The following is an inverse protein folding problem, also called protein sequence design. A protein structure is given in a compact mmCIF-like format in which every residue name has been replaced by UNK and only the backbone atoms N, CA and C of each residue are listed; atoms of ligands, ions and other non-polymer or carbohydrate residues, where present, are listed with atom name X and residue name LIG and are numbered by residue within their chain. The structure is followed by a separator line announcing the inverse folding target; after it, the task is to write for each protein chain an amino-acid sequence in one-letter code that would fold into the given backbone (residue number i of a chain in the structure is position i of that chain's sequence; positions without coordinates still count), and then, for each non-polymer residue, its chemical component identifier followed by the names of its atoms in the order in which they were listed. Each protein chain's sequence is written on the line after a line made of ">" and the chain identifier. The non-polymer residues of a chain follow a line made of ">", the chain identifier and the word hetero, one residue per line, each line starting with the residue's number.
data_IF_803719178683
#
_entry.id   IF_803719178683
#
_cell.length_a   1.000
_cell.length_b   1.000
_cell.length_c   1.000
_cell.angle_alpha   90.00
_cell.angle_beta   90.00
_cell.angle_gamma   90.00
#
_symmetry.space_group_name_H-M   'P 1'
#
loop_
_entity.id
_entity.type
_entity.pdbx_description
1 polymer ?
#
# COMPACT_ATOMS: atom_id res chain seq x y z
N UNK A 1 -25.23 31.06 18.56
CA UNK A 1 -25.41 29.84 18.83
C UNK A 1 -25.29 29.75 17.19
N UNK A 2 -23.96 28.94 17.03
CA UNK A 2 -23.14 27.71 17.07
C UNK A 2 -24.62 26.45 16.25
N UNK A 3 -24.47 25.72 15.24
CA UNK A 3 -23.63 25.35 15.30
C UNK A 3 -23.05 24.83 13.70
N UNK A 4 -21.31 24.98 13.22
CA UNK A 4 -21.25 24.31 12.14
C UNK A 4 -21.71 22.93 12.53
N UNK A 5 -21.63 22.61 10.47
CA UNK A 5 -21.17 20.48 10.33
C UNK A 5 -20.78 20.97 9.15
N UNK A 6 -19.71 21.09 8.83
CA UNK A 6 -18.16 20.54 7.65
C UNK A 6 -18.71 19.33 7.50
N UNK A 7 -19.29 18.96 6.25
CA UNK A 7 -19.18 17.58 5.05
C UNK A 7 -18.10 17.30 4.73
N UNK A 8 -16.92 16.72 5.56
CA UNK A 8 -15.88 16.65 5.04
C UNK A 8 -16.41 14.81 4.03
N UNK A 9 -16.09 15.47 2.51
CA UNK A 9 -17.03 14.41 1.38
C UNK A 9 -15.59 13.14 1.78
N UNK A 10 -15.53 12.06 2.49
CA UNK A 10 -15.13 11.07 2.19
C UNK A 10 -14.93 10.06 1.04
N UNK A 11 -14.92 10.76 -0.58
CA UNK A 11 -15.06 9.35 -1.66
C UNK A 11 -13.99 10.14 -2.62
N UNK A 12 -13.35 8.97 -3.05
CA UNK A 12 -12.87 8.96 -4.68
C UNK A 12 -11.80 7.91 -4.81
N UNK A 13 -11.79 7.00 -4.10
CA UNK A 13 -11.40 5.67 -5.00
C UNK A 13 -12.11 4.77 -5.12
N UNK A 14 -12.03 3.95 -6.28
CA UNK A 14 -13.78 3.17 -7.11
C UNK A 14 -14.08 2.12 -5.99
N UNK A 15 -12.38 1.86 -5.48
CA UNK A 15 -12.50 0.70 -4.44
C UNK A 15 -12.27 1.00 -3.15
N UNK A 16 -12.95 1.81 -2.84
CA UNK A 16 -12.46 2.36 -0.84
C UNK A 16 -12.36 1.30 0.09
N UNK A 17 -13.89 0.21 -0.50
CA UNK A 17 -13.86 -0.73 0.58
C UNK A 17 -15.04 0.10 1.39
N UNK A 18 -15.92 -0.74 2.07
CA UNK A 18 -16.86 -0.17 3.03
C UNK A 18 -16.15 0.11 4.60
N UNK A 19 -15.87 1.02 4.42
CA UNK A 19 -15.62 1.36 6.41
C UNK A 19 -16.74 0.85 7.34
N UNK A 20 -16.56 -0.17 8.04
CA UNK A 20 -17.45 -0.09 8.97
C UNK A 20 -17.43 0.70 10.35
N UNK A 21 -17.67 0.90 11.37
CA UNK A 21 -17.91 1.52 12.61
C UNK A 21 -16.55 0.77 13.39
N UNK A 22 -16.19 -0.63 13.19
CA UNK A 22 -15.05 -0.83 13.68
C UNK A 22 -13.52 -0.48 12.88
N UNK A 23 -13.47 -0.19 11.91
CA UNK A 23 -12.24 0.06 10.95
C UNK A 23 -12.26 1.70 10.72
N UNK A 24 -11.46 2.15 11.47
CA UNK A 24 -10.79 3.64 10.88
C UNK A 24 -9.41 3.36 10.59
N UNK A 25 -9.39 4.10 8.96
CA UNK A 25 -8.63 4.66 8.02
C UNK A 25 -7.37 4.87 9.18
N UNK A 26 -5.78 4.22 8.98
CA UNK A 26 -4.62 5.01 9.79
C UNK A 26 -4.19 5.95 9.81
N UNK A 27 -3.87 6.81 10.61
CA UNK A 27 -3.52 8.00 10.48
C UNK A 27 -2.30 8.03 9.62
N UNK A 28 -2.99 9.13 8.22
CA UNK A 28 -1.88 9.73 7.37
C UNK A 28 -0.65 11.06 8.36
N UNK A 29 0.66 10.92 8.01
CA UNK A 29 1.16 12.09 8.33
C UNK A 29 1.82 12.47 6.77
N UNK A 30 1.47 12.66 5.87
CA UNK A 30 1.81 12.69 4.75
C UNK A 30 1.91 15.29 4.83
N UNK A 31 0.88 15.55 5.50
CA UNK A 31 0.77 17.00 5.59
C UNK A 31 2.17 16.88 6.35
N UNK A 32 3.06 16.42 7.29
CA UNK A 32 4.43 16.08 8.05
C UNK A 32 5.66 15.78 7.25
N UNK A 33 5.26 14.83 6.05
CA UNK A 33 6.05 14.18 5.85
C UNK A 33 5.52 14.10 3.74
N UNK A 34 5.99 14.91 3.47
CA UNK A 34 4.77 14.86 2.10
C UNK A 34 5.91 14.17 1.17
N UNK A 35 5.43 13.50 -0.06
CA UNK A 35 6.42 12.87 -0.90
C UNK A 35 7.43 13.51 -1.71
N UNK A 36 8.42 13.07 -1.76
CA UNK A 36 9.11 14.61 -2.26
C UNK A 36 9.58 14.03 -3.69
N UNK A 37 9.41 15.57 -4.62
CA UNK A 37 9.90 15.26 -5.70
C UNK A 37 11.67 15.50 -6.05
N UNK A 38 11.67 13.79 -5.60
CA UNK A 38 13.25 13.32 -6.14
C UNK A 38 12.97 11.32 -6.47
N UNK A 39 14.29 10.76 -6.91
CA UNK A 39 14.33 9.85 -7.30
C UNK A 39 14.02 9.11 -6.23
N UNK A 40 13.08 8.17 -5.58
CA UNK A 40 12.90 7.18 -4.85
C UNK A 40 13.16 5.72 -4.66
N UNK A 41 13.66 5.20 -4.46
CA UNK A 41 13.42 3.49 -4.50
C UNK A 41 12.48 3.31 -3.75
N UNK A 42 11.28 2.20 -4.89
CA UNK A 42 10.37 1.62 -4.35
C UNK A 42 10.24 0.36 -4.16
N UNK A 43 9.83 -0.03 -2.74
CA UNK A 43 10.28 -1.63 -2.34
C UNK A 43 8.92 -2.28 -2.31
N UNK A 44 9.07 -3.48 -2.26
CA UNK A 44 8.10 -4.52 -1.89
C UNK A 44 8.56 -4.91 -0.67
N UNK A 45 7.47 -5.02 0.52
CA UNK A 45 7.60 -5.09 1.68
C UNK A 45 6.80 -6.29 2.12
N UNK A 46 7.21 -7.43 3.20
CA UNK A 46 6.55 -8.27 3.47
C UNK A 46 6.92 -8.37 4.90
N UNK A 47 5.79 -8.64 5.67
CA UNK A 47 5.80 -8.49 6.91
C UNK A 47 5.14 -9.81 7.61
N UNK A 48 5.72 -10.59 8.51
CA UNK A 48 4.96 -11.37 8.95
C UNK A 48 4.93 -11.17 10.65
N UNK A 49 3.15 -11.34 11.32
CA UNK A 49 3.25 -11.26 12.40
C UNK A 49 3.14 -12.24 13.41
N UNK A 50 3.08 -13.16 12.58
CA UNK A 50 2.87 -14.60 13.79
C UNK A 50 3.09 -15.92 12.77
N UNK A 51 3.53 -16.64 13.46
CA UNK A 51 3.94 -18.37 12.96
C UNK A 51 2.75 -18.57 12.11
N UNK A 52 2.60 -18.49 10.56
CA UNK A 52 1.34 -18.79 9.47
C UNK A 52 2.04 -18.43 8.31
N UNK A 53 1.41 -19.35 7.53
CA UNK A 53 1.99 -19.52 6.40
C UNK A 53 2.47 -18.52 5.48
N UNK A 54 3.53 -18.67 4.48
CA UNK A 54 3.58 -17.44 3.46
C UNK A 54 2.97 -16.88 2.91
N UNK A 55 1.35 -17.86 2.98
CA UNK A 55 0.47 -16.99 2.03
C UNK A 55 -0.10 -15.66 2.76
N UNK A 56 -0.31 -16.16 4.19
CA UNK A 56 0.02 -14.70 5.01
C UNK A 56 0.28 -13.87 5.59
N UNK A 57 1.19 -13.89 4.85
CA UNK A 57 2.20 -12.94 5.26
C UNK A 57 1.42 -10.95 4.37
N UNK A 58 1.59 -10.22 5.12
CA UNK A 58 1.26 -8.74 4.25
C UNK A 58 2.19 -8.19 3.60
N UNK A 59 1.79 -7.98 1.98
CA UNK A 59 2.03 -7.51 1.35
C UNK A 59 2.11 -5.92 1.09
N UNK A 60 3.44 -5.13 1.14
CA UNK A 60 3.08 -3.45 0.59
C UNK A 60 3.90 -3.27 -0.20
N UNK A 61 3.58 -2.56 -0.85
CA UNK A 61 4.17 -1.24 -1.48
C UNK A 61 4.89 0.25 -0.57
N UNK A 62 5.89 0.32 -0.97
CA UNK A 62 6.97 1.46 0.26
C UNK A 62 7.80 2.06 -0.63
N UNK A 63 7.25 3.45 -0.15
CA UNK A 63 8.92 4.59 -0.25
C UNK A 63 9.35 5.07 0.68
N UNK A 64 10.56 5.82 1.23
CA UNK A 64 10.78 6.19 2.18
C UNK A 64 10.87 8.01 1.72
N UNK A 65 10.24 8.19 3.01
CA UNK A 65 9.61 10.10 2.62
C UNK A 65 10.61 10.81 3.50
N UNK A 66 10.91 10.28 4.31
CA UNK A 66 11.72 10.77 5.57
C UNK A 66 12.12 10.07 6.70
N UNK A 67 12.54 10.77 7.56
CA UNK A 67 12.94 10.23 8.96
C UNK A 67 12.44 10.98 9.81
N UNK A 68 11.50 9.99 11.21
CA UNK A 68 10.74 10.77 12.33
C UNK A 68 12.26 11.31 13.73
N UNK A 69 12.00 12.31 14.44
CA UNK A 69 12.97 12.80 15.22
C UNK A 69 13.10 11.39 16.45
N UNK A 70 12.52 10.55 15.88
CA UNK A 70 12.37 8.90 17.13
C UNK A 70 13.07 8.33 16.43
N UNK A 71 13.74 8.17 15.37
CA UNK A 71 14.81 7.05 15.25
C UNK A 71 14.07 6.52 13.39
N UNK A 72 13.18 6.01 13.71
CA UNK A 72 12.45 5.09 12.28
C UNK A 72 11.89 5.78 11.06
N UNK A 73 12.40 5.39 10.06
CA UNK A 73 12.01 5.70 9.19
C UNK A 73 10.55 6.12 8.69
N UNK A 74 10.61 7.46 7.90
CA UNK A 74 8.99 7.74 7.51
C UNK A 74 8.83 7.09 6.56
N UNK A 75 7.31 6.28 5.84
CA UNK A 75 7.52 5.60 4.67
C UNK A 75 6.09 5.92 3.92
N UNK A 76 6.03 5.89 2.50
CA UNK A 76 4.88 5.94 1.96
C UNK A 76 4.21 5.06 1.53
N UNK A 77 3.16 3.82 1.90
CA UNK A 77 2.93 2.87 1.58
C UNK A 77 1.75 2.60 1.41
N UNK A 78 1.54 1.85 0.39
CA UNK A 78 0.36 1.12 -0.29
C UNK A 78 -0.09 -0.81 -0.20
N UNK A 79 -0.98 -0.62 0.43
CA UNK A 79 -1.57 -1.75 0.56
C UNK A 79 -3.14 -2.20 0.47
N UNK A 80 -3.82 -3.32 1.00
CA UNK A 80 -5.24 -4.13 1.45
C UNK A 80 -4.93 -4.30 2.54
N UNK A 81 -5.96 -4.01 3.64
CA UNK A 81 -6.43 -4.48 4.71
C UNK A 81 -7.63 -5.45 4.97
N UNK A 82 -7.32 -6.67 5.27
CA UNK A 82 -8.59 -7.21 5.65
C UNK A 82 -8.87 -7.07 6.92
N UNK A 83 -10.67 -6.52 6.64
CA UNK A 83 -11.06 -6.63 7.74
C UNK A 83 -11.94 -8.11 8.38
N UNK A 84 -11.66 -8.34 9.38
CA UNK A 84 -11.59 -9.98 10.00
C UNK A 84 -13.01 -10.08 10.27
N UNK A 85 -13.88 -9.02 10.66
CA UNK A 85 -14.98 -8.84 11.04
C UNK A 85 -16.01 -9.69 9.88
N UNK A 86 -16.07 -8.74 8.91
CA UNK A 86 -16.90 -8.91 8.10
C UNK A 86 -16.18 -9.82 6.32
N UNK A 87 -14.86 -10.19 6.54
CA UNK A 87 -13.78 -11.16 5.59
C UNK A 87 -14.11 -10.23 3.99
N UNK A 88 -14.03 -8.59 4.37
CA UNK A 88 -13.88 -7.51 2.90
C UNK A 88 -12.39 -7.36 3.51
N UNK A 89 -12.04 -7.12 2.07
CA UNK A 89 -11.10 -5.52 2.04
C UNK A 89 -11.22 -4.59 2.11
N UNK A 90 -9.99 -3.54 2.18
CA UNK A 90 -10.11 -2.47 1.94
C UNK A 90 -9.11 -1.79 1.65
N UNK A 91 -9.14 -0.66 0.32
CA UNK A 91 -7.90 0.33 0.08
C UNK A 91 -7.91 1.15 0.70
N UNK A 92 -7.40 1.62 1.23
CA UNK A 92 -7.70 3.56 2.58
C UNK A 92 -6.35 4.39 1.15
N UNK A 93 -6.29 3.99 -0.03
CA UNK A 93 -4.97 4.57 -0.11
C UNK A 93 -3.87 4.79 0.21
N UNK A 94 -2.78 5.54 -0.75
CA UNK A 94 -1.93 5.63 -0.19
C UNK A 94 -1.55 6.52 1.30
N UNK A 95 -1.17 5.73 2.17
CA UNK A 95 -0.99 6.54 3.90
C UNK A 95 0.69 6.51 3.47
N UNK A 96 0.91 7.97 4.48
CA UNK A 96 2.08 8.28 4.90
C UNK A 96 2.32 7.85 6.60
N UNK A 97 3.30 7.10 7.02
CA UNK A 97 3.39 6.74 8.52
C UNK A 97 4.83 6.29 8.65
N UNK A 98 5.33 6.36 9.99
CA UNK A 98 6.22 5.08 10.18
C UNK A 98 6.30 3.86 10.22
N UNK A 99 8.11 3.83 9.62
CA UNK A 99 7.98 2.66 9.15
C UNK A 99 7.80 1.36 10.36
N UNK A 100 7.07 0.56 9.90
CA UNK A 100 6.53 -0.80 10.75
C UNK A 100 8.01 -1.67 10.72
N UNK A 101 8.37 -2.64 11.71
CA UNK A 101 9.29 -4.04 11.46
C UNK A 101 8.92 -4.56 10.08
N UNK A 102 9.50 -5.42 9.37
CA UNK A 102 9.30 -6.04 8.34
C UNK A 102 10.38 -7.32 8.81
N UNK A 103 9.76 -8.21 7.91
CA UNK A 103 10.22 -9.76 7.31
C UNK A 103 11.47 -9.59 6.49
N UNK A 104 10.84 -9.38 5.70
CA UNK A 104 11.72 -8.85 4.00
C UNK A 104 11.25 -7.03 3.50
N UNK A 105 12.38 -6.94 3.06
CA UNK A 105 11.92 -5.42 2.15
C UNK A 105 12.86 -5.51 0.67
N UNK A 106 12.59 -5.62 -0.56
CA UNK A 106 13.36 -6.03 -1.83
C UNK A 106 12.83 -4.87 -2.61
N UNK A 107 14.04 -3.54 -2.64
CA UNK A 107 14.03 -2.58 -4.19
C UNK A 107 13.59 -3.46 -5.11
N UNK A 108 12.11 -3.24 -5.77
CA UNK A 108 11.77 -3.26 -7.44
C UNK A 108 12.51 -2.35 -8.32
N UNK A 109 12.25 -1.49 -8.33
CA UNK A 109 12.88 -0.12 -9.05
C UNK A 109 13.14 1.32 -8.33
N UNK A 110 13.31 2.20 -8.94
CA UNK A 110 13.14 3.54 -8.83
C UNK A 110 12.60 4.65 -9.59
N UNK A 111 11.85 5.30 -9.12
CA UNK A 111 10.90 6.26 -9.23
C UNK A 111 11.04 7.52 -9.50
N UNK A 112 10.75 8.25 -10.10
CA UNK A 112 10.28 9.70 -10.11
C UNK A 112 9.14 9.95 -9.23
N UNK A 113 8.76 11.33 -8.95
CA UNK A 113 7.71 11.56 -8.11
C UNK A 113 6.29 11.10 -8.89
N UNK A 114 6.41 11.76 -10.47
CA UNK A 114 5.38 11.59 -11.41
C UNK A 114 5.22 9.87 -11.26
N UNK A 115 6.26 8.85 -11.47
CA UNK A 115 5.88 7.94 -11.63
C UNK A 115 5.09 7.50 -10.54
N UNK A 116 5.44 7.50 -9.08
CA UNK A 116 5.08 6.97 -7.98
C UNK A 116 3.25 8.13 -8.01
N UNK A 117 3.39 8.91 -8.48
CA UNK A 117 1.52 9.07 -8.19
C UNK A 117 1.05 8.53 -9.53
N UNK A 118 1.27 7.52 -10.48
CA UNK A 118 1.08 6.82 -11.71
C UNK A 118 0.79 5.84 -11.21
N UNK A 119 1.85 4.88 -10.40
CA UNK A 119 1.90 3.79 -9.41
C UNK A 119 0.20 4.04 -8.20
N UNK A 120 0.53 4.98 -7.73
CA UNK A 120 -0.88 5.21 -6.64
C UNK A 120 -2.25 5.24 -7.51
N UNK A 121 -2.30 5.81 -8.73
CA UNK A 121 -3.46 5.86 -9.65
C UNK A 121 -3.87 4.43 -10.23
N UNK A 122 -2.60 3.74 -10.31
CA UNK A 122 -2.54 2.13 -10.93
C UNK A 122 -3.58 1.38 -9.66
N UNK A 123 -3.18 1.35 -8.26
CA UNK A 123 -3.31 1.10 -7.28
C UNK A 123 -4.74 1.36 -6.51
N UNK A 124 -5.69 2.44 -7.05
CA UNK A 124 -6.50 3.13 -6.44
C UNK A 124 -7.63 2.64 -7.25
N UNK A 125 -7.35 1.86 -8.61
CA UNK A 125 -8.17 1.16 -9.56
C UNK A 125 -8.38 -0.19 -9.40
N UNK A 126 -7.65 -1.35 -9.33
CA UNK A 126 -6.92 -2.56 -9.05
C UNK A 126 -8.43 -2.99 -8.36
N UNK A 127 -9.51 -3.99 -8.65
CA UNK A 127 -10.22 -4.34 -7.88
C UNK A 127 -9.86 -5.54 -7.14
N UNK A 128 -9.42 -5.61 -5.77
CA UNK A 128 -9.55 -6.52 -4.58
C UNK A 128 -10.60 -7.16 -4.14
N UNK A 129 -11.58 -7.45 -5.25
CA UNK A 129 -13.00 -8.39 -4.98
C UNK A 129 -12.89 -9.23 -5.90
N UNK A 130 -12.26 -10.03 -6.01
CA UNK A 130 -12.35 -11.13 -6.78
C UNK A 130 -13.67 -12.01 -6.66
N UNK A 131 -13.88 -12.16 -8.00
CA UNK A 131 -15.13 -13.62 -7.87
C UNK A 131 -14.99 -14.65 -6.66
N UNK A 132 -15.63 -14.57 -6.05
CA UNK A 132 -16.14 -15.25 -4.44
C UNK A 132 -15.03 -14.95 -3.58
N UNK A 133 -14.78 -13.31 -3.35
CA UNK A 133 -14.42 -12.83 -2.67
C UNK A 133 -12.73 -13.04 -1.24
N UNK A 134 -12.20 -13.71 -2.63
CA UNK A 134 -11.23 -14.20 -2.23
C UNK A 134 -9.44 -13.57 -2.35
N UNK A 135 -9.43 -12.48 -3.00
CA UNK A 135 -8.14 -11.84 -3.07
C UNK A 135 -7.49 -10.86 -1.83
N UNK A 136 -6.16 -12.20 -2.18
CA UNK A 136 -5.16 -11.71 -1.39
C UNK A 136 -4.54 -10.61 -1.41
N UNK A 137 -3.69 -9.63 0.27
CA UNK A 137 -3.31 -8.67 -0.28
C UNK A 137 -2.17 -9.08 -1.04
N UNK A 138 -1.41 -10.18 -1.19
CA UNK A 138 -0.57 -10.63 -1.99
C UNK A 138 -0.92 -10.75 -3.75
N UNK A 139 -2.04 -11.35 -3.72
CA UNK A 139 -2.88 -10.98 -4.96
C UNK A 139 -3.02 -9.58 -5.45
N UNK A 140 -3.18 -8.87 -5.09
CA UNK A 140 -3.87 -7.28 -5.35
C UNK A 140 -2.06 -6.75 -5.77
N UNK A 141 -1.04 -6.91 -4.74
CA UNK A 141 0.04 -6.31 -4.92
C UNK A 141 0.59 -6.46 -6.30
N UNK A 142 0.46 -8.12 -7.08
CA UNK A 142 0.69 -8.72 -7.88
C UNK A 142 0.31 -7.87 -9.50
N UNK A 143 -1.39 -7.96 -9.22
CA UNK A 143 -2.31 -7.40 -10.00
C UNK A 143 -1.98 -5.69 -10.25
N UNK A 144 -1.46 -4.80 -8.98
CA UNK A 144 -0.99 -3.56 -9.25
C UNK A 144 -0.03 -3.68 -10.13
N UNK A 145 1.51 -4.75 -10.09
CA UNK A 145 2.96 -4.61 -10.78
C UNK A 145 2.20 -5.22 -12.08
N UNK A 146 1.85 -5.85 -12.14
CA UNK A 146 1.60 -6.44 -13.80
C UNK A 146 0.42 -4.75 -14.74
N UNK A 147 -0.25 -4.28 -13.74
CA UNK A 147 -0.64 -3.13 -14.87
C UNK A 147 0.07 -1.60 -14.34
N UNK A 148 1.18 -1.99 -13.74
CA UNK A 148 2.27 -1.13 -14.11
C UNK A 148 3.29 -1.47 -14.83
N UNK A 149 3.36 -2.54 -15.29
CA UNK A 149 4.20 -3.05 -16.18
C UNK A 149 3.88 -2.67 -17.37
N UNK A 150 2.49 -2.98 -17.87
CA UNK A 150 1.68 -2.67 -18.89
C UNK A 150 1.72 -1.20 -19.11
N UNK A 151 2.00 -0.47 -18.68
CA UNK A 151 2.43 1.06 -18.28
C UNK A 151 3.83 1.55 -18.28
N UNK A 152 4.96 1.04 -18.11
CA UNK A 152 5.53 0.96 -18.12
C UNK A 152 6.62 1.34 -17.07
N UNK A 153 5.88 1.40 -16.25
CA UNK A 153 6.15 1.90 -15.12
C UNK A 153 7.71 0.88 -14.14
N UNK A 154 7.37 -0.33 -14.84
CA UNK A 154 8.28 -1.56 -13.73
C UNK A 154 8.11 -2.47 -14.93
N UNK A 155 9.46 -3.01 -14.67
CA UNK A 155 10.04 -3.97 -15.97
C UNK A 155 9.53 -5.48 -14.92
N UNK A 156 9.23 -6.33 -15.76
CA UNK A 156 8.74 -7.91 -15.35
C UNK A 156 9.70 -8.49 -14.75
N UNK A 157 11.23 -8.17 -15.07
CA UNK A 157 12.20 -9.31 -14.40
C UNK A 157 12.69 -8.38 -13.03
N UNK A 158 11.98 -7.32 -13.10
CA UNK A 158 12.44 -6.26 -11.70
C UNK A 158 11.74 -6.82 -10.82
N UNK A 159 10.07 -6.98 -10.93
CA UNK A 159 8.73 -6.95 -9.47
C UNK A 159 9.25 -8.64 -9.39
N UNK A 160 8.81 -9.45 -10.95
CA UNK A 160 9.20 -10.83 -10.44
C UNK A 160 10.09 -11.07 -9.67
N UNK A 161 11.10 -11.06 -9.81
CA UNK A 161 12.80 -11.11 -9.04
C UNK A 161 12.27 -10.81 -7.26
N UNK A 162 11.48 -9.56 -7.18
CA UNK A 162 11.19 -8.93 -5.82
C UNK A 162 10.09 -10.13 -5.33
N UNK A 163 9.11 -10.60 -5.75
CA UNK A 163 8.19 -11.23 -5.89
C UNK A 163 8.62 -13.07 -5.11
N UNK A 164 9.48 -12.95 -6.40
CA UNK A 164 10.01 -14.45 -5.73
C UNK A 164 11.37 -14.64 -3.98
N UNK A 165 11.89 -13.63 -3.88
CA UNK A 165 12.63 -13.27 -3.22
C UNK A 165 11.81 -12.58 -1.33
N UNK A 166 10.50 -12.49 -1.91
CA UNK A 166 9.33 -12.20 -0.51
C UNK A 166 8.05 -13.35 -0.25
N UNK A 167 8.30 -14.58 -1.24
CA UNK A 167 6.82 -15.15 -1.39
C UNK A 167 7.32 -16.33 -0.04
N UNK A 168 8.50 -16.44 0.38
CA UNK A 168 8.97 -17.74 1.79
C UNK A 168 8.64 -16.80 3.11
N UNK A 169 8.60 -15.66 2.93
CA UNK A 169 8.20 -14.74 4.42
C UNK A 169 6.67 -15.18 4.39
#
# INVERSE_FOLDING_TARGET
>A
MSTTSTDVSFHNAPNSGRATYSMRRPVDIDHLFRDPDVVLPVMLIATQYSPFSPRESHWKLAWKVGKSSTGPPVQREMYIVRNMTIHDYTNWGPITRTAEDCSKAVEITKMTLAERKRLEKIAAVIPFQGPNGKTHCQDWIIAVLEAAEQQGLVARSEWTKAIAAVANV
#
